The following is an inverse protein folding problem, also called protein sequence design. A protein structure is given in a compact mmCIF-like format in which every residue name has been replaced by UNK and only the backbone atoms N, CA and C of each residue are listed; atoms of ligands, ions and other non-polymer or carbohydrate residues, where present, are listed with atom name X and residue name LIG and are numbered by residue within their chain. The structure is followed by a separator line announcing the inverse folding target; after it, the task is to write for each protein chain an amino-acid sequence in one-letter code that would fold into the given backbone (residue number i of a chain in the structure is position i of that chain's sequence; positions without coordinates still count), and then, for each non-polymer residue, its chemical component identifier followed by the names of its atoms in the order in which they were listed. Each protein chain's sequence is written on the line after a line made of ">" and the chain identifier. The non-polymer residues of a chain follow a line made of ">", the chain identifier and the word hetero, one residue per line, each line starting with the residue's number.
data_IF_113514733212
#
_entry.id   IF_113514733212
#
_cell.length_a   1.000
_cell.length_b   1.000
_cell.length_c   1.000
_cell.angle_alpha   90.00
_cell.angle_beta   90.00
_cell.angle_gamma   90.00
#
_symmetry.space_group_name_H-M   'P 1'
#
loop_
_entity.id
_entity.type
_entity.pdbx_description
1 polymer ?
#
# COMPACT_ATOMS: atom_id res chain seq x y z
N UNK A 1 -12.58 10.45 -19.76
CA UNK A 1 -11.40 9.71 -19.00
C UNK A 1 -12.47 9.53 -17.88
N UNK A 2 -12.32 7.94 -17.44
CA UNK A 2 -12.78 6.96 -16.08
C UNK A 2 -11.70 7.19 -14.99
N UNK A 3 -12.61 7.54 -13.95
CA UNK A 3 -11.37 7.53 -12.95
C UNK A 3 -11.51 6.25 -11.88
N UNK A 4 -10.71 5.85 -11.57
CA UNK A 4 -10.74 4.73 -10.20
C UNK A 4 -10.20 5.36 -9.01
N UNK A 5 -10.88 4.92 -7.44
CA UNK A 5 -10.64 5.14 -6.45
C UNK A 5 -9.60 3.81 -5.79
N UNK A 6 -8.82 3.90 -5.27
CA UNK A 6 -7.92 2.76 -5.15
C UNK A 6 -7.24 3.33 -3.61
N UNK A 7 -7.46 2.27 -2.54
CA UNK A 7 -6.21 2.09 -1.41
C UNK A 7 -5.15 2.19 -1.44
N UNK A 8 -4.76 2.73 -0.83
CA UNK A 8 -3.08 2.82 -0.87
C UNK A 8 -2.57 2.86 0.43
N UNK A 9 -2.15 1.69 1.22
CA UNK A 9 -0.92 1.89 2.39
C UNK A 9 0.08 2.47 2.13
N UNK A 10 0.42 3.92 3.21
CA UNK A 10 1.85 4.35 2.89
C UNK A 10 2.52 4.20 4.59
N UNK A 11 3.37 3.00 4.83
CA UNK A 11 4.05 3.10 6.26
C UNK A 11 4.21 4.11 6.84
N UNK A 12 4.97 3.96 8.10
CA UNK A 12 5.01 4.70 8.66
C UNK A 12 6.65 5.30 8.57
N UNK A 13 7.55 4.06 8.61
CA UNK A 13 8.79 3.89 8.63
C UNK A 13 9.21 4.24 7.54
N UNK A 14 8.66 4.28 6.32
CA UNK A 14 8.71 4.92 4.95
C UNK A 14 8.59 6.25 4.39
N UNK A 15 7.70 6.68 5.36
CA UNK A 15 6.90 7.90 4.83
C UNK A 15 8.25 9.06 6.24
N UNK A 16 8.52 8.56 6.88
CA UNK A 16 9.62 8.61 7.75
C UNK A 16 10.98 9.30 7.50
N UNK A 17 11.47 8.43 6.99
CA UNK A 17 12.82 8.03 6.48
C UNK A 17 12.96 9.04 4.84
N UNK A 18 11.98 8.96 4.22
CA UNK A 18 12.26 8.58 2.74
C UNK A 18 10.48 9.38 1.58
N UNK A 19 9.84 9.20 2.29
CA UNK A 19 8.17 9.69 2.05
C UNK A 19 8.33 10.95 1.67
N UNK A 20 8.27 11.52 0.76
CA UNK A 20 7.61 13.10 0.34
C UNK A 20 6.22 13.21 1.18
N UNK A 21 5.89 14.58 1.87
CA UNK A 21 4.70 14.96 2.43
C UNK A 21 3.71 15.06 1.07
N UNK A 22 2.26 14.99 1.64
CA UNK A 22 1.35 14.96 0.40
C UNK A 22 0.62 15.44 1.21
N UNK A 23 -1.05 15.97 0.58
CA UNK A 23 -2.30 16.76 0.67
C UNK A 23 -3.00 16.14 0.14
N UNK A 24 -4.33 16.24 0.86
CA UNK A 24 -5.79 16.28 -0.12
C UNK A 24 -5.55 17.18 -1.25
N UNK A 25 -5.69 16.54 -2.95
CA UNK A 25 -5.72 17.24 -3.79
C UNK A 25 -4.08 17.23 -4.12
N UNK A 26 -2.97 16.44 -3.57
CA UNK A 26 -1.50 16.40 -4.25
C UNK A 26 -1.71 15.45 -5.28
N UNK A 27 -1.08 15.88 -6.30
CA UNK A 27 -0.79 14.71 -7.29
C UNK A 27 1.02 14.02 -6.62
N UNK A 28 0.47 12.87 -7.13
CA UNK A 28 1.71 11.93 -6.52
C UNK A 28 1.87 11.06 -7.91
N UNK A 29 3.28 10.19 -7.84
CA UNK A 29 3.71 9.34 -8.24
C UNK A 29 4.61 8.38 -7.68
N UNK A 30 3.36 7.49 -7.52
CA UNK A 30 4.31 6.22 -6.71
C UNK A 30 3.96 4.77 -6.90
N UNK A 31 5.03 4.35 -6.58
CA UNK A 31 5.37 2.81 -7.02
C UNK A 31 4.33 1.26 -6.17
N UNK A 32 3.47 0.95 -6.78
CA UNK A 32 2.92 0.46 -5.94
C UNK A 32 3.37 -1.24 -5.94
N UNK A 33 3.06 -2.26 -5.07
CA UNK A 33 2.86 -2.90 -4.71
C UNK A 33 1.83 -4.01 -4.16
N UNK A 34 1.70 -4.98 -4.49
CA UNK A 34 0.52 -6.04 -4.06
C UNK A 34 0.79 -6.49 -2.76
N UNK A 35 -0.03 -6.08 -1.65
CA UNK A 35 -0.37 -6.14 -0.24
C UNK A 35 -1.47 -7.43 0.00
N UNK A 36 -0.88 -8.90 -0.65
CA UNK A 36 -1.73 -10.36 0.44
C UNK A 36 -1.56 -10.66 1.54
N UNK A 37 -0.33 -10.03 1.95
CA UNK A 37 -0.23 -10.84 3.51
C UNK A 37 0.84 -9.93 4.67
N UNK A 38 1.14 -8.47 3.52
CA UNK A 38 1.32 -8.10 4.97
C UNK A 38 0.93 -7.80 6.12
N UNK A 39 0.99 -6.90 7.08
CA UNK A 39 1.28 -6.01 8.41
C UNK A 39 -0.23 -5.41 8.22
N UNK A 40 -0.48 -4.84 7.37
CA UNK A 40 -1.39 -3.71 6.64
C UNK A 40 -2.68 -4.48 6.66
N UNK A 41 -2.45 -5.43 5.63
CA UNK A 41 -4.20 -6.21 5.50
C UNK A 41 -4.35 -7.15 6.67
N UNK A 42 -3.73 -7.36 7.51
CA UNK A 42 -4.11 -7.79 8.99
C UNK A 42 -4.85 -7.18 9.97
N UNK A 43 -4.29 -5.88 9.89
CA UNK A 43 -4.31 -4.60 10.52
C UNK A 43 -5.13 -3.97 10.55
N UNK A 44 -6.07 -3.89 9.11
CA UNK A 44 -6.38 -2.82 8.36
C UNK A 44 -8.36 -3.75 8.04
N UNK A 45 -8.01 -5.18 8.48
CA UNK A 45 -8.98 -6.02 7.37
C UNK A 45 -10.42 -5.32 7.65
N UNK A 46 -11.25 -5.02 8.80
CA UNK A 46 -12.73 -5.07 8.67
C UNK A 46 -12.53 -3.35 8.71
N UNK A 47 -11.46 -2.34 8.60
CA UNK A 47 -11.38 -0.93 8.48
C UNK A 47 -11.03 -0.43 7.12
N UNK A 48 -10.39 -1.47 6.28
CA UNK A 48 -10.31 -0.79 4.87
C UNK A 48 -10.80 -1.58 4.11
N UNK A 49 -11.26 -0.12 2.97
CA UNK A 49 -12.05 -0.82 1.85
C UNK A 49 -12.28 -1.73 1.38
N UNK A 50 -13.18 -2.38 1.20
CA UNK A 50 -13.21 -3.76 0.57
C UNK A 50 -13.34 -3.26 -1.03
N UNK A 51 -11.74 -2.82 -1.35
CA UNK A 51 -11.62 -2.34 -3.17
C UNK A 51 -11.21 -3.99 -3.75
N UNK A 52 -11.06 -4.34 -4.63
CA UNK A 52 -11.14 -4.82 -5.74
C UNK A 52 -11.21 -4.68 -7.22
N UNK A 53 -10.06 -5.23 -8.13
CA UNK A 53 -10.44 -4.89 -9.38
C UNK A 53 -9.23 -6.31 -10.61
N UNK A 54 -9.90 -6.50 -11.40
CA UNK A 54 -9.29 -7.38 -12.23
C UNK A 54 -8.58 -6.75 -13.08
N UNK A 55 -7.29 -6.46 -12.83
CA UNK A 55 -6.61 -5.87 -13.87
C UNK A 55 -5.55 -6.89 -14.68
N UNK A 56 -5.11 -6.89 -16.06
CA UNK A 56 -4.62 -7.16 -16.89
C UNK A 56 -2.99 -7.25 -16.30
N UNK A 57 -2.12 -7.87 -17.45
CA UNK A 57 -0.95 -8.10 -17.44
C UNK A 57 -0.58 -6.97 -18.02
N UNK A 58 0.38 -5.84 -18.13
CA UNK A 58 0.93 -5.11 -18.88
C UNK A 58 2.68 -5.30 -18.96
N UNK A 59 2.92 -5.85 -17.89
CA UNK A 59 4.57 -6.57 -18.24
C UNK A 59 5.02 -7.58 -17.68
N UNK A 60 6.03 -8.55 -17.70
CA UNK A 60 6.69 -9.36 -16.90
C UNK A 60 8.06 -8.95 -17.07
N UNK A 61 8.86 -9.03 -15.76
CA UNK A 61 10.01 -8.77 -15.37
C UNK A 61 10.88 -9.83 -14.83
N UNK A 62 12.14 -10.21 -15.54
CA UNK A 62 12.69 -10.96 -15.44
C UNK A 62 13.98 -10.30 -14.86
N UNK A 63 14.90 -11.00 -13.99
CA UNK A 63 16.18 -11.10 -13.52
C UNK A 63 16.47 -9.54 -13.20
N UNK A 64 15.70 -9.20 -12.66
CA UNK A 64 15.99 -8.28 -11.44
C UNK A 64 17.22 -8.11 -10.87
N UNK A 65 17.80 -7.64 -10.57
CA UNK A 65 19.24 -7.35 -9.97
C UNK A 65 18.81 -6.58 -8.35
N UNK A 66 18.66 -7.46 -7.44
CA UNK A 66 18.71 -7.46 -6.43
C UNK A 66 17.08 -8.06 -5.71
N UNK A 67 16.43 -8.75 -6.85
CA UNK A 67 14.94 -9.30 -6.50
C UNK A 67 15.44 -10.87 -7.29
N UNK A 68 15.61 -12.22 -6.66
CA UNK A 68 15.82 -12.90 -6.60
C UNK A 68 15.30 -13.98 -7.82
N UNK A 69 13.81 -13.60 -7.80
CA UNK A 69 12.81 -14.19 -8.56
C UNK A 69 11.72 -13.44 -9.48
N UNK A 70 12.45 -12.16 -10.08
CA UNK A 70 11.32 -11.57 -10.45
C UNK A 70 9.67 -11.38 -10.44
N UNK A 71 9.15 -10.33 -10.87
CA UNK A 71 8.02 -10.26 -10.90
C UNK A 71 6.94 -10.04 -12.29
N UNK A 72 5.40 -9.55 -11.89
CA UNK A 72 4.51 -9.32 -13.27
C UNK A 72 3.72 -7.79 -12.51
N UNK A 73 4.39 -6.99 -13.89
CA UNK A 73 3.21 -5.72 -13.65
C UNK A 73 1.60 -5.89 -14.00
N UNK A 74 0.71 -5.53 -13.35
CA UNK A 74 -0.42 -5.60 -13.43
C UNK A 74 -1.03 -4.00 -14.25
N UNK A 75 -1.97 -3.34 -14.50
CA UNK A 75 -2.84 -2.14 -15.05
C UNK A 75 -3.11 -1.66 -15.93
N UNK A 76 -3.57 -0.72 -15.80
CA UNK A 76 -4.50 0.35 -16.60
C UNK A 76 -4.82 1.88 -16.50
N UNK A 77 -5.08 2.29 -17.99
CA UNK A 77 -4.62 3.54 -17.89
C UNK A 77 -2.94 3.68 -16.41
N UNK A 78 -3.67 4.77 -16.24
CA UNK A 78 -1.94 5.31 -15.10
C UNK A 78 -1.88 4.75 -13.59
N UNK A 79 -2.42 3.20 -13.48
CA UNK A 79 -2.42 2.59 -12.87
C UNK A 79 -1.58 1.73 -13.18
N UNK A 80 -0.35 1.17 -12.19
CA UNK A 80 0.67 0.37 -12.27
C UNK A 80 0.62 -0.94 -10.70
N UNK A 81 1.03 -2.05 -10.91
CA UNK A 81 1.07 -2.44 -9.39
C UNK A 81 2.31 -3.86 -10.00
N UNK A 82 2.64 -3.61 -8.70
CA UNK A 82 4.06 -4.84 -8.88
C UNK A 82 3.43 -6.32 -8.14
N UNK A 83 3.17 -7.01 -8.77
CA UNK A 83 3.22 -8.45 -7.92
C UNK A 83 4.34 -9.48 -7.53
N UNK A 84 5.27 -9.63 -6.95
CA UNK A 84 6.51 -10.28 -6.86
C UNK A 84 5.84 -12.08 -7.19
N UNK A 85 6.78 -12.32 -7.76
CA UNK A 85 7.13 -14.15 -7.68
C UNK A 85 5.96 -15.00 -7.06
N UNK A 86 6.53 -14.37 -6.19
CA UNK A 86 6.25 -15.41 -4.16
C UNK A 86 4.93 -14.92 -3.98
N UNK A 87 4.00 -14.24 -4.24
CA UNK A 87 2.29 -13.75 -4.16
C UNK A 87 1.79 -15.01 -4.29
N UNK A 88 0.95 -14.67 -3.42
CA UNK A 88 0.09 -16.02 -3.25
C UNK A 88 -0.86 -15.22 -4.66
N UNK A 89 -1.16 -14.51 -4.94
CA UNK A 89 -1.96 -13.54 -6.43
C UNK A 89 -1.82 -14.98 -7.38
N UNK A 90 -3.26 -15.17 -8.09
CA UNK A 90 -3.39 -16.04 -8.71
C UNK A 90 -2.91 -15.14 -9.99
N UNK A 91 -2.35 -15.49 -11.06
CA UNK A 91 -2.07 -14.91 -12.33
C UNK A 91 -2.88 -15.94 -13.06
N UNK A 92 -3.55 -15.17 -14.34
CA UNK A 92 -3.64 -15.52 -15.24
C UNK A 92 -3.79 -14.89 -16.90
N UNK A 93 -4.23 -15.54 -17.65
CA UNK A 93 -3.82 -14.57 -18.72
C UNK A 93 -4.29 -14.08 -19.32
N UNK A 94 -5.54 -13.61 -18.93
CA UNK A 94 -5.74 -12.29 -18.90
C UNK A 94 -5.58 -11.11 -17.58
N UNK A 95 -4.59 -11.68 -16.56
CA UNK A 95 -4.65 -10.63 -15.75
C UNK A 95 -4.49 -11.24 -14.03
N UNK A 96 -5.26 -10.97 -13.15
CA UNK A 96 -5.59 -11.05 -11.96
C UNK A 96 -6.99 -10.24 -11.79
N UNK A 97 -7.14 -10.90 -9.91
CA UNK A 97 -8.21 -9.74 -9.52
C UNK A 97 -7.14 -9.27 -8.09
N UNK A 98 -6.92 -8.39 -7.93
CA UNK A 98 -6.00 -7.67 -6.99
C UNK A 98 -7.29 -7.42 -5.87
N UNK A 99 -7.10 -7.22 -4.80
CA UNK A 99 -8.01 -6.67 -3.58
C UNK A 99 -7.27 -6.18 -2.72
N UNK A 100 -8.05 -5.71 -1.84
CA UNK A 100 -7.35 -4.48 -0.62
C UNK A 100 -6.34 -3.38 -1.03
N UNK A 101 -5.81 -2.88 0.14
CA UNK A 101 -4.83 -1.54 0.08
C UNK A 101 -3.75 -2.16 -0.66
N UNK A 102 -3.11 -1.36 -1.92
CA UNK A 102 -1.93 -1.37 -2.56
C UNK A 102 -1.15 -0.75 -1.64
N UNK A 103 0.39 -1.53 -1.34
CA UNK A 103 1.52 -0.62 -0.68
C UNK A 103 1.92 0.49 -1.78
N UNK A 104 2.53 1.21 -0.94
CA UNK A 104 3.13 2.46 -1.42
C UNK A 104 5.06 1.92 -0.91
N UNK A 105 6.08 1.61 -1.88
CA UNK A 105 7.08 1.23 -2.01
C UNK A 105 8.18 2.48 -2.35
N UNK A 106 8.93 2.76 -0.93
CA UNK A 106 10.31 3.48 -1.26
C UNK A 106 11.28 2.69 -1.21
N UNK A 107 11.32 1.34 -0.67
CA UNK A 107 12.51 1.10 0.00
C UNK A 107 12.98 -0.40 -0.83
N UNK A 108 12.81 -0.68 -2.33
CA UNK A 108 12.98 -1.67 -3.11
C UNK A 108 12.18 -2.57 -3.05
N UNK A 109 11.24 -2.90 -2.30
CA UNK A 109 10.27 -4.15 -2.33
C UNK A 109 9.34 -3.97 -4.40
N UNK A 110 9.37 -2.89 -4.69
CA UNK A 110 9.04 -2.64 -5.86
C UNK A 110 9.78 -1.99 -6.89
N UNK A 111 10.44 -2.70 -7.66
CA UNK A 111 11.63 -2.49 -9.02
C UNK A 111 11.31 -1.05 -9.42
N UNK A 112 12.37 -0.38 -9.68
CA UNK A 112 12.56 0.94 -10.28
C UNK A 112 11.92 0.92 -11.91
N UNK A 113 12.30 -0.07 -11.89
CA UNK A 113 12.21 -0.35 -13.72
C UNK A 113 10.34 -0.14 -13.87
N UNK A 114 9.87 -0.52 -12.46
CA UNK A 114 8.52 -0.48 -12.87
C UNK A 114 8.09 1.18 -12.39
N UNK A 115 7.00 1.49 -14.10
CA UNK A 115 6.20 2.96 -13.70
C UNK A 115 5.52 3.39 -12.93
N UNK A 116 5.58 4.43 -12.23
CA UNK A 116 5.08 4.76 -11.12
C UNK A 116 3.25 4.93 -11.41
N UNK A 117 2.72 4.47 -10.87
CA UNK A 117 0.95 5.14 -10.60
C UNK A 117 1.01 6.58 -10.20
N UNK A 118 0.77 7.15 -11.53
CA UNK A 118 0.02 8.63 -11.55
C UNK A 118 -1.24 8.69 -10.58
N UNK A 119 -1.81 9.61 -9.95
CA UNK A 119 -2.59 9.67 -9.16
C UNK A 119 -2.82 11.15 -8.61
N UNK A 120 -3.79 11.52 -7.90
CA UNK A 120 -4.49 12.61 -7.12
C UNK A 120 -5.02 12.05 -5.79
N UNK A 121 -4.42 12.72 -4.45
CA UNK A 121 -4.90 12.15 -3.32
C UNK A 121 -6.17 12.57 -2.87
N UNK A 122 -7.52 11.69 -2.81
CA UNK A 122 -8.94 12.41 -2.47
C UNK A 122 -8.93 12.28 -0.67
N UNK A 123 -8.32 11.35 -0.12
CA UNK A 123 -8.30 11.12 1.25
C UNK A 123 -7.41 10.75 1.97
N UNK A 124 -7.02 10.90 3.16
CA UNK A 124 -6.10 10.69 3.82
C UNK A 124 -6.33 10.45 4.92
N UNK A 125 -6.34 8.95 5.92
CA UNK A 125 -6.67 8.38 7.31
C UNK A 125 -4.92 8.06 8.07
N UNK A 126 -5.01 9.12 8.88
CA UNK A 126 -3.98 8.19 10.34
C UNK A 126 -4.41 6.71 10.54
N UNK A 127 -3.65 5.70 10.34
CA UNK A 127 -3.50 4.56 10.98
C UNK A 127 -3.27 4.59 12.28
N UNK A 128 -3.60 4.17 13.48
CA UNK A 128 -2.93 3.38 14.47
C UNK A 128 -3.27 2.67 15.12
N UNK A 129 -2.68 1.76 15.71
CA UNK A 129 -3.07 0.43 16.31
C UNK A 129 -2.99 0.04 17.44
N UNK A 130 -3.38 -0.85 18.39
CA UNK A 130 -2.98 -0.97 19.76
C UNK A 130 -1.59 -2.84 19.62
N UNK A 131 -0.87 -2.86 20.38
CA UNK A 131 -0.18 -4.14 20.34
C UNK A 131 -0.35 -4.75 21.99
N UNK A 132 -0.30 -6.63 21.25
CA UNK A 132 -0.44 -7.02 22.94
C UNK A 132 0.93 -7.48 23.21
N UNK A 133 1.38 -8.33 23.45
CA UNK A 133 2.41 -9.22 24.35
C UNK A 133 1.99 -10.26 23.63
N UNK A 134 3.35 -10.60 22.77
CA UNK A 134 3.38 -11.53 22.25
C UNK A 134 3.84 -12.99 23.01
N UNK A 135 4.97 -14.03 22.27
CA UNK A 135 5.18 -15.31 22.96
C UNK A 135 6.61 -14.99 24.14
N UNK A 136 7.17 -13.94 23.49
CA UNK A 136 8.32 -13.33 24.52
C UNK A 136 7.73 -11.66 25.05
N UNK A 137 8.48 -11.25 26.19
CA UNK A 137 8.55 -10.02 26.15
C UNK A 137 9.03 -9.07 25.78
N UNK A 138 9.88 -9.40 24.36
CA UNK A 138 9.73 -8.25 23.29
C UNK A 138 9.05 -8.56 22.30
N UNK A 139 8.22 -9.70 21.92
CA UNK A 139 7.51 -9.55 20.79
C UNK A 139 6.17 -8.82 21.08
N UNK A 140 5.97 -8.16 20.48
CA UNK A 140 4.39 -7.15 19.97
C UNK A 140 3.92 -7.19 19.19
N UNK A 141 2.89 -8.07 19.26
CA UNK A 141 1.93 -8.64 17.93
C UNK A 141 0.75 -7.44 18.14
N UNK A 142 0.37 -7.22 16.67
CA UNK A 142 -1.36 -6.42 16.59
C UNK A 142 -1.83 -6.78 17.57
N UNK A 143 -3.01 -5.92 18.46
CA UNK A 143 -4.22 -6.19 18.82
C UNK A 143 -5.01 -6.65 17.43
N UNK A 144 -5.83 -7.80 16.76
CA UNK A 144 -6.78 -7.84 15.60
C UNK A 144 -7.54 -6.99 16.04
N UNK A 145 -8.18 -5.69 14.83
CA UNK A 145 -9.60 -5.02 14.91
C UNK A 145 -9.06 -4.15 16.02
N UNK A 146 -7.74 -3.72 16.64
CA UNK A 146 -7.73 -2.47 17.04
C UNK A 146 -7.32 -1.24 16.17
N UNK A 147 -6.94 -1.21 14.70
CA UNK A 147 -6.66 0.00 13.80
C UNK A 147 -7.77 0.76 14.12
N UNK A 148 -7.35 2.05 14.26
CA UNK A 148 -8.03 3.63 14.46
C UNK A 148 -7.53 4.71 13.20
N UNK A 149 -8.81 4.90 12.49
CA UNK A 149 -8.69 5.58 11.51
C UNK A 149 -8.69 6.86 11.79
N UNK A 150 -7.57 8.05 11.77
CA UNK A 150 -7.83 9.35 12.08
C UNK A 150 -8.11 10.43 10.93
N UNK A 151 -8.97 10.69 10.45
CA UNK A 151 -9.02 11.53 8.98
C UNK A 151 -8.03 12.71 8.77
N UNK A 152 -7.13 13.04 8.32
CA UNK A 152 -6.02 14.29 8.11
C UNK A 152 -6.35 15.01 6.78
N UNK A 153 -5.84 16.06 6.79
CA UNK A 153 -5.84 16.70 5.03
C UNK A 153 -4.59 16.73 4.95
N UNK A 154 -3.29 16.88 5.63
CA UNK A 154 -2.16 16.45 5.47
C UNK A 154 -1.20 15.45 5.94
N UNK A 155 -0.32 15.01 5.76
CA UNK A 155 0.58 14.29 6.68
C UNK A 155 1.67 14.87 7.10
N UNK A 156 2.29 14.83 8.47
CA UNK A 156 3.43 15.23 8.40
C UNK A 156 4.71 14.30 8.91
N UNK A 157 5.84 15.10 8.78
CA UNK A 157 7.21 14.35 8.64
C UNK A 157 6.90 12.61 9.79
N UNK A 158 6.51 13.47 11.32
CA UNK A 158 6.73 13.00 12.40
C UNK A 158 5.25 12.87 12.80
N UNK A 159 4.90 11.52 13.56
CA UNK A 159 3.20 11.47 13.57
C UNK A 159 3.41 10.83 15.21
N UNK A 160 2.73 11.37 15.84
CA UNK A 160 2.62 11.00 17.54
C UNK A 160 1.76 9.87 18.02
N UNK A 161 1.87 8.69 18.86
CA UNK A 161 1.12 8.00 18.76
C UNK A 161 -0.38 8.32 19.51
N UNK A 162 -1.27 7.68 19.26
CA UNK A 162 -3.11 8.42 19.76
C UNK A 162 -3.81 7.50 20.81
N UNK A 163 -3.51 7.67 22.37
CA UNK A 163 -4.67 7.06 22.91
C UNK A 163 -3.80 5.40 22.93
N UNK A 164 -2.71 5.45 23.69
CA UNK A 164 -2.01 3.78 23.71
C UNK A 164 -1.68 3.11 22.58
N UNK A 165 -2.27 3.77 21.27
CA UNK A 165 -2.32 2.91 19.90
C UNK A 165 -0.90 3.52 19.10
N UNK A 166 0.07 2.79 18.83
CA UNK A 166 1.01 2.99 18.17
C UNK A 166 0.22 3.67 16.64
N UNK A 167 1.21 4.69 15.84
CA UNK A 167 1.12 5.01 14.70
C UNK A 167 2.10 3.80 14.03
N UNK A 168 1.23 3.92 12.62
CA UNK A 168 1.68 2.89 11.97
C UNK A 168 1.93 2.87 10.17
N UNK A 169 1.04 4.06 9.77
CA UNK A 169 1.29 4.72 8.76
C UNK A 169 -0.44 5.52 8.14
N UNK A 170 -0.10 5.80 6.63
CA UNK A 170 -1.59 5.96 6.33
C UNK A 170 -2.17 5.49 4.96
N UNK A 171 -3.52 5.27 5.17
CA UNK A 171 -4.53 4.94 4.48
C UNK A 171 -4.86 6.23 3.99
N UNK A 172 -4.59 5.82 2.69
CA UNK A 172 -4.82 7.34 1.24
C UNK A 172 -5.90 6.19 0.13
N UNK A 173 -6.60 7.66 -0.47
CA UNK A 173 -7.73 7.05 -1.46
C UNK A 173 -6.69 7.84 -2.36
N UNK A 174 -6.58 7.12 -3.56
CA UNK A 174 -5.73 7.52 -4.49
C UNK A 174 -6.73 7.06 -5.86
N UNK A 175 -7.10 9.11 -6.39
CA UNK A 175 -8.04 8.53 -7.42
C UNK A 175 -6.65 8.89 -8.63
N UNK A 176 -6.89 7.43 -9.78
CA UNK A 176 -6.12 7.28 -10.97
C UNK A 176 -6.96 7.08 -12.29
N UNK A 177 -6.37 7.56 -13.36
CA UNK A 177 -7.07 7.75 -14.39
C UNK A 177 -7.10 6.35 -15.41
N UNK A 178 -8.04 5.50 -15.53
CA UNK A 178 -8.05 4.37 -16.15
C UNK A 178 -8.88 4.01 -17.33
#
# INVERSE_FOLDING_TARGET
>A
MTTMRIPVFVSDWQHECCGEMFAVGSSVAWRLGVDEESFSAKVLADEAPSWSQHLPIVDSLKDLSGYESGGTVLGTGDLRVFARIDTTLTLTDQGALVRGPLLEDHHVTVPEEVAPTLGVVKAIRKVAIAYEQGATPQDLVPAPGSARLTKVVETQRWNSDDDGRRFIGFLVDLAVDV
#
